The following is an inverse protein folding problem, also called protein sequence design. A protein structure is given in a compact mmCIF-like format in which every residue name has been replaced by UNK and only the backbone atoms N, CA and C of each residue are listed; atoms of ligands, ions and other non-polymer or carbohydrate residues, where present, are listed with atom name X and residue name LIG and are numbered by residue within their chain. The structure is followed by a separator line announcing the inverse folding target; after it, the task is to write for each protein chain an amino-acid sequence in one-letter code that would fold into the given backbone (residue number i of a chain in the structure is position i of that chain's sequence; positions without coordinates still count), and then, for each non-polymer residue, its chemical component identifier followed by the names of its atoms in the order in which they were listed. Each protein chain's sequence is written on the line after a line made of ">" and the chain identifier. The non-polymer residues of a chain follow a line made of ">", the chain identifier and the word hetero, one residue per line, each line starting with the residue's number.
data_IF_576827622904
#
_entry.id   IF_576827622904
#
_cell.length_a   1.000
_cell.length_b   1.000
_cell.length_c   1.000
_cell.angle_alpha   90.00
_cell.angle_beta   90.00
_cell.angle_gamma   90.00
#
_symmetry.space_group_name_H-M   'P 1'
#
loop_
_entity.id
_entity.type
_entity.pdbx_description
1 polymer ?
#
# COMPACT_ATOMS: atom_id res chain seq x y z
N UNK A 1 -5.24 -4.27 7.78
CA UNK A 1 -5.30 -5.80 7.57
C UNK A 1 -3.87 -6.37 8.98
N UNK A 2 -3.19 -5.89 9.24
CA UNK A 2 -2.15 -6.83 9.89
C UNK A 2 -2.49 -6.92 11.39
N UNK A 3 -3.24 -6.95 11.71
CA UNK A 3 -4.50 -7.50 13.34
C UNK A 3 -4.94 -8.78 13.33
N UNK A 4 -5.52 -9.43 12.12
CA UNK A 4 -6.23 -10.28 12.33
C UNK A 4 -5.89 -11.97 12.34
N UNK A 5 -4.57 -12.29 11.82
CA UNK A 5 -4.50 -13.59 11.19
C UNK A 5 -3.30 -13.92 12.03
N UNK A 6 -3.95 -15.36 12.20
CA UNK A 6 -2.59 -15.88 13.40
C UNK A 6 -1.25 -16.73 12.11
N UNK A 7 -0.44 -16.39 13.04
CA UNK A 7 0.98 -16.46 12.05
C UNK A 7 1.01 -17.60 10.31
N UNK A 8 0.70 -18.94 10.72
CA UNK A 8 1.41 -19.60 9.36
C UNK A 8 0.01 -19.51 8.53
N UNK A 9 -1.23 -19.85 8.96
CA UNK A 9 -2.30 -19.42 8.35
C UNK A 9 -2.40 -18.08 7.60
N UNK A 10 -1.82 -16.76 7.98
CA UNK A 10 -1.16 -15.32 7.74
C UNK A 10 -0.50 -15.25 6.13
N UNK A 11 0.65 -16.28 6.39
CA UNK A 11 1.28 -16.14 5.30
C UNK A 11 1.22 -17.04 4.04
N UNK A 12 0.20 -18.32 4.27
CA UNK A 12 -0.38 -18.48 3.36
C UNK A 12 -1.08 -17.78 2.39
N UNK A 13 -2.52 -17.18 3.38
CA UNK A 13 -3.43 -15.74 3.01
C UNK A 13 -2.63 -14.95 2.08
N UNK A 14 -1.49 -14.16 2.78
CA UNK A 14 -0.97 -13.37 2.20
C UNK A 14 0.12 -13.89 1.05
N UNK A 15 0.37 -15.29 0.78
CA UNK A 15 1.09 -15.63 -0.75
C UNK A 15 -0.08 -15.72 -1.47
N UNK A 16 -1.63 -16.29 -1.26
CA UNK A 16 -2.67 -16.34 -2.33
C UNK A 16 -2.92 -14.94 -2.97
N UNK A 17 -2.74 -13.83 -1.81
CA UNK A 17 -3.51 -13.15 -2.42
C UNK A 17 -2.27 -11.93 -3.07
N UNK A 18 -1.32 -12.51 -2.51
CA UNK A 18 0.25 -11.52 -3.92
C UNK A 18 0.38 -12.46 -5.02
N UNK A 19 -0.20 -13.72 -5.04
CA UNK A 19 -0.08 -14.49 -6.35
C UNK A 19 -1.26 -13.58 -7.13
N UNK A 20 -2.32 -14.04 -6.77
CA UNK A 20 -3.87 -13.48 -7.24
C UNK A 20 -3.87 -11.88 -7.67
N UNK A 21 -3.07 -10.79 -6.96
CA UNK A 21 -2.95 -9.50 -7.60
C UNK A 21 -1.62 -9.01 -8.35
N UNK A 22 -0.75 -9.96 -8.23
CA UNK A 22 0.47 -9.84 -9.12
C UNK A 22 0.51 -10.86 -10.21
N UNK A 23 -0.30 -11.31 -10.21
CA UNK A 23 -0.26 -12.07 -11.30
C UNK A 23 -0.20 -11.45 -13.18
N UNK A 24 0.00 -11.97 -14.01
CA UNK A 24 -0.25 -12.00 -15.46
C UNK A 24 -1.93 -12.14 -15.72
N UNK A 25 -2.61 -11.97 -14.90
CA UNK A 25 -3.90 -12.49 -15.40
C UNK A 25 -4.56 -11.11 -15.81
N UNK A 26 -5.69 -11.54 -16.65
CA UNK A 26 -6.69 -10.39 -16.83
C UNK A 26 -7.20 -10.57 -16.01
N UNK A 27 -8.18 -8.99 -15.70
CA UNK A 27 -8.48 -8.25 -14.36
C UNK A 27 -10.28 -8.93 -13.75
N UNK A 28 -10.62 -9.02 -14.62
CA UNK A 28 -11.79 -10.60 -14.53
C UNK A 28 -11.56 -12.04 -13.80
N UNK A 29 -9.81 -12.49 -14.64
CA UNK A 29 -9.70 -13.54 -13.78
C UNK A 29 -9.42 -13.36 -12.54
N UNK A 30 -8.26 -12.40 -12.29
CA UNK A 30 -8.20 -12.01 -11.11
C UNK A 30 -8.94 -11.92 -9.86
N UNK A 31 -10.09 -10.96 -10.53
CA UNK A 31 -11.48 -10.47 -9.66
C UNK A 31 -12.04 -11.74 -8.87
N UNK A 32 -12.05 -13.12 -10.27
CA UNK A 32 -12.90 -13.77 -9.75
C UNK A 32 -11.92 -14.96 -8.75
N UNK A 33 -10.73 -14.84 -8.76
CA UNK A 33 -9.58 -15.51 -7.65
C UNK A 33 -9.52 -14.42 -6.14
N UNK A 34 -9.70 -13.89 -6.65
CA UNK A 34 -9.65 -13.08 -5.27
C UNK A 34 -10.85 -12.99 -4.38
N UNK A 35 -12.10 -13.01 -5.28
CA UNK A 35 -13.40 -12.96 -4.36
C UNK A 35 -13.51 -14.52 -3.89
N UNK A 36 -12.97 -15.78 -4.40
CA UNK A 36 -13.14 -17.01 -4.13
C UNK A 36 -11.84 -16.74 -2.59
N UNK A 37 -11.21 -16.32 -2.94
CA UNK A 37 -9.65 -15.94 -1.51
C UNK A 37 -11.09 -15.02 -0.19
N UNK A 38 -11.71 -14.86 -0.38
CA UNK A 38 -12.44 -13.65 0.54
C UNK A 38 -13.53 -14.60 1.22
N UNK A 39 -14.32 -15.24 -0.04
CA UNK A 39 -15.20 -16.61 0.63
C UNK A 39 -14.77 -17.47 1.51
N UNK A 40 -13.54 -18.40 0.88
CA UNK A 40 -13.24 -19.20 1.86
C UNK A 40 -12.50 -17.90 3.17
N UNK A 41 -11.69 -17.24 3.08
CA UNK A 41 -11.80 -15.95 4.56
C UNK A 41 -12.70 -16.21 5.33
N UNK A 42 -13.81 -15.82 4.91
CA UNK A 42 -15.21 -15.70 5.22
C UNK A 42 -15.65 -17.55 6.04
N UNK A 43 -15.27 -17.95 5.42
CA UNK A 43 -15.47 -19.73 5.82
C UNK A 43 -14.72 -19.83 7.18
N UNK A 44 -13.51 -19.65 7.09
CA UNK A 44 -12.39 -19.45 8.14
C UNK A 44 -12.28 -18.54 9.59
N UNK A 45 -13.38 -18.36 9.32
CA UNK A 45 -13.66 -17.49 10.49
C UNK A 45 -13.02 -16.15 10.50
N UNK A 46 -12.67 -15.54 9.42
CA UNK A 46 -11.92 -14.30 9.04
C UNK A 46 -12.44 -12.94 8.35
N UNK A 47 -13.80 -12.96 8.92
CA UNK A 47 -15.21 -11.72 8.34
C UNK A 47 -14.38 -10.34 8.55
N UNK A 48 -13.71 -9.77 9.14
CA UNK A 48 -12.56 -8.54 9.36
C UNK A 48 -12.11 -8.63 8.36
N UNK A 49 -10.93 -9.72 8.43
CA UNK A 49 -10.03 -9.51 6.76
C UNK A 49 -10.55 -9.94 5.69
N UNK A 50 -11.66 -10.46 5.73
CA UNK A 50 -12.54 -10.76 4.27
C UNK A 50 -13.09 -9.77 4.00
N UNK A 51 -13.71 -8.64 4.58
CA UNK A 51 -14.63 -7.43 4.83
C UNK A 51 -13.56 -6.09 4.37
N UNK A 52 -12.60 -6.45 4.46
CA UNK A 52 -11.34 -5.57 4.53
C UNK A 52 -10.89 -5.77 2.91
N UNK A 53 -10.96 -6.86 2.64
CA UNK A 53 -10.47 -6.77 0.71
C UNK A 53 -11.59 -6.68 -0.30
N UNK A 54 -12.68 -6.56 0.16
CA UNK A 54 -13.95 -6.54 -0.73
C UNK A 54 -13.54 -4.82 -0.92
N UNK A 55 -13.52 -3.69 0.46
CA UNK A 55 -13.79 -2.84 0.10
C UNK A 55 -12.70 -2.39 -0.48
N UNK A 56 -11.50 -2.51 -1.08
CA UNK A 56 -10.28 -2.13 -1.49
C UNK A 56 -9.84 -2.86 -2.99
N UNK A 57 -10.77 -3.81 -3.39
CA UNK A 57 -10.60 -4.81 -4.31
C UNK A 57 -10.83 -4.29 -5.90
N UNK A 58 -11.62 -3.09 -5.89
CA UNK A 58 -11.94 -2.44 -7.43
C UNK A 58 -10.55 -1.63 -7.20
N UNK A 59 -10.65 -1.10 -6.36
CA UNK A 59 -9.78 0.30 -6.69
C UNK A 59 -8.21 -0.52 -6.69
N UNK A 60 -7.68 -1.34 -5.74
CA UNK A 60 -6.60 -1.99 -6.31
C UNK A 60 -6.30 -2.95 -7.82
N UNK A 61 -7.66 -2.86 -8.13
CA UNK A 61 -7.54 -3.87 -9.71
C UNK A 61 -7.15 -2.88 -10.60
N UNK A 62 -7.72 -1.80 -10.22
CA UNK A 62 -7.55 -0.12 -11.47
C UNK A 62 -6.33 -0.23 -12.39
N UNK A 63 -5.25 -0.83 -11.75
CA UNK A 63 -3.44 -0.99 -11.96
C UNK A 63 -3.04 -1.69 -12.95
N UNK A 64 -4.34 -3.09 -13.05
CA UNK A 64 -4.39 -3.78 -14.30
C UNK A 64 -4.97 -3.21 -15.48
N UNK A 65 -6.35 -2.34 -14.86
CA UNK A 65 -7.12 -2.06 -16.03
C UNK A 65 -5.87 -1.04 -16.48
N UNK A 66 -5.45 -0.21 -16.46
CA UNK A 66 -4.44 1.17 -16.73
C UNK A 66 -3.65 0.54 -17.45
N UNK A 67 -3.08 -1.08 -17.67
CA UNK A 67 -2.11 -1.20 -18.49
C UNK A 67 -0.59 -0.97 -17.52
N UNK A 68 -0.63 -1.11 -16.63
CA UNK A 68 0.98 0.22 -16.28
C UNK A 68 2.20 -0.98 -16.11
N UNK A 69 3.49 -0.72 -16.85
CA UNK A 69 4.40 -1.13 -17.08
C UNK A 69 4.81 -2.32 -15.70
N UNK A 70 5.38 -3.64 -15.92
CA UNK A 70 5.73 -4.22 -14.82
C UNK A 70 6.62 -3.56 -14.03
N UNK A 71 7.40 -2.71 -13.81
CA UNK A 71 8.47 -2.22 -12.99
C UNK A 71 8.04 -1.24 -12.47
N UNK A 72 7.08 -0.40 -13.05
CA UNK A 72 5.85 0.50 -12.16
C UNK A 72 4.81 -0.18 -11.21
N UNK A 73 4.21 -1.36 -11.50
CA UNK A 73 3.64 -2.53 -10.77
C UNK A 73 4.56 -2.90 -9.50
N UNK A 74 5.43 -3.29 -9.60
CA UNK A 74 6.47 -3.73 -8.81
C UNK A 74 6.53 -2.77 -7.51
N UNK A 75 7.08 -1.55 -7.89
CA UNK A 75 7.26 -0.46 -7.07
C UNK A 75 6.25 0.11 -6.11
N UNK A 76 5.29 0.08 -6.77
CA UNK A 76 3.71 0.49 -6.25
C UNK A 76 2.85 -0.78 -5.36
N UNK A 77 3.67 -1.89 -5.59
CA UNK A 77 3.58 -3.19 -5.06
C UNK A 77 4.17 -3.19 -3.47
N UNK A 78 4.66 -3.02 -3.38
CA UNK A 78 5.31 -2.52 -1.81
C UNK A 78 4.94 -1.83 -1.26
N UNK A 79 4.93 -1.41 0.07
CA UNK A 79 4.24 -0.39 0.80
C UNK A 79 6.01 -0.02 1.51
N UNK A 80 7.01 0.08 0.75
CA UNK A 80 8.28 0.96 0.79
C UNK A 80 8.16 2.20 0.75
N UNK A 81 7.96 2.47 -0.50
CA UNK A 81 7.74 4.05 -0.73
C UNK A 81 6.69 4.67 0.48
N UNK A 82 5.78 4.19 0.59
CA UNK A 82 4.82 5.13 1.55
C UNK A 82 5.35 4.79 3.12
N UNK A 83 6.36 3.84 3.61
CA UNK A 83 6.66 3.46 4.53
C UNK A 83 7.91 4.25 5.26
N UNK A 84 8.40 4.32 3.42
CA UNK A 84 9.95 5.55 3.89
C UNK A 84 9.64 6.72 3.57
N UNK A 85 8.56 7.38 3.05
CA UNK A 85 7.97 8.33 3.13
C UNK A 85 7.22 8.88 4.63
N UNK A 86 6.46 7.66 5.18
CA UNK A 86 6.14 7.98 6.53
C UNK A 86 7.49 8.18 7.62
N UNK A 87 7.97 7.54 7.72
CA UNK A 87 9.36 7.09 8.50
C UNK A 87 10.24 8.87 8.43
N UNK A 88 10.38 9.17 7.29
CA UNK A 88 10.80 10.81 7.05
C UNK A 88 9.84 12.08 7.64
N UNK A 89 8.54 11.55 7.07
CA UNK A 89 7.71 12.68 7.76
C UNK A 89 7.73 12.79 9.19
N UNK A 90 7.83 11.47 10.08
CA UNK A 90 7.61 11.15 11.24
C UNK A 90 9.50 12.03 12.14
N UNK A 91 9.81 11.89 11.55
CA UNK A 91 11.41 11.93 12.25
C UNK A 91 11.46 13.98 12.72
N UNK A 92 11.01 14.69 12.49
CA UNK A 92 10.58 16.17 13.12
C UNK A 92 9.71 16.00 14.11
N UNK A 93 8.50 15.07 14.17
CA UNK A 93 7.87 14.69 15.36
C UNK A 93 7.80 13.89 15.81
N UNK A 94 8.70 12.54 15.61
CA UNK A 94 9.16 11.81 16.36
C UNK A 94 8.94 12.28 18.46
N UNK A 95 9.77 13.37 18.42
CA UNK A 95 9.62 13.45 20.50
C UNK A 95 8.50 14.05 20.47
N UNK A 96 7.37 14.22 19.98
CA UNK A 96 6.29 15.31 20.57
C UNK A 96 5.68 14.61 21.36
N UNK A 97 5.32 14.42 22.91
CA UNK A 97 4.60 13.47 23.60
C UNK A 97 2.81 14.46 23.50
N UNK A 98 3.20 15.66 23.55
CA UNK A 98 1.82 15.99 23.68
C UNK A 98 1.59 17.35 22.34
N UNK A 99 0.16 17.04 21.77
CA UNK A 99 -0.19 18.11 20.77
C UNK A 99 -1.03 18.91 21.31
N UNK A 100 -0.57 19.92 21.28
CA UNK A 100 -1.30 21.54 22.10
C UNK A 100 -2.34 22.49 21.03
N UNK A 101 -2.14 22.52 19.50
CA UNK A 101 -2.86 22.76 18.70
C UNK A 101 -2.83 22.58 17.03
N UNK A 102 -3.75 23.00 16.72
CA UNK A 102 -3.89 22.33 14.83
C UNK A 102 -2.67 23.03 14.87
N UNK A 103 -2.45 24.08 14.80
CA UNK A 103 -1.29 25.08 14.39
C UNK A 103 0.39 24.26 14.29
N UNK A 104 0.44 23.45 15.89
CA UNK A 104 1.24 22.61 16.35
C UNK A 104 1.72 21.44 15.04
N UNK A 105 0.48 21.14 15.11
CA UNK A 105 -0.06 19.58 14.08
C UNK A 105 1.07 20.15 12.66
N UNK A 106 0.36 21.71 12.05
CA UNK A 106 0.17 21.48 10.92
C UNK A 106 1.90 21.93 10.36
N UNK A 107 2.28 22.30 11.69
CA UNK A 107 4.23 22.96 11.52
C UNK A 107 4.82 21.84 11.11
N UNK A 108 5.06 20.82 12.13
CA UNK A 108 5.47 19.63 12.05
C UNK A 108 4.73 18.76 10.96
N UNK A 109 4.01 18.69 10.22
CA UNK A 109 3.86 18.01 9.44
C UNK A 109 4.20 18.64 7.54
N UNK A 110 4.25 20.40 7.99
CA UNK A 110 4.95 21.16 6.71
C UNK A 110 6.59 20.80 6.85
N UNK A 111 6.79 20.25 7.93
CA UNK A 111 8.81 20.31 8.03
C UNK A 111 8.59 19.15 7.90
N UNK A 112 8.07 17.61 8.27
CA UNK A 112 8.41 16.58 7.33
C UNK A 112 8.13 16.19 6.02
N UNK A 113 7.08 16.71 5.49
CA UNK A 113 7.21 17.07 4.05
C UNK A 113 8.34 17.88 3.24
N UNK A 114 8.87 18.95 4.14
CA UNK A 114 9.62 19.38 3.30
C UNK A 114 11.48 18.55 3.22
N UNK A 115 11.29 17.83 4.35
CA UNK A 115 12.15 16.88 4.66
C UNK A 115 12.26 15.89 3.22
N UNK A 116 11.11 15.01 3.24
CA UNK A 116 10.42 14.29 2.19
C UNK A 116 10.88 14.78 0.86
N UNK A 117 10.62 16.09 0.23
CA UNK A 117 11.07 17.03 -0.67
C UNK A 117 12.63 16.63 -1.28
N UNK A 118 13.01 17.15 -0.43
CA UNK A 118 14.87 17.17 -0.15
C UNK A 118 15.50 15.61 -0.90
N UNK A 119 14.57 14.72 -0.38
CA UNK A 119 14.97 13.38 -0.68
C UNK A 119 14.62 12.68 -2.04
N UNK A 120 13.41 13.02 -2.33
CA UNK A 120 12.43 11.69 -3.14
C UNK A 120 13.32 12.53 -4.53
N UNK A 121 13.32 14.15 -4.41
CA UNK A 121 13.62 14.36 -6.00
C UNK A 121 15.13 13.87 -6.82
N UNK A 122 15.96 13.04 -6.28
CA UNK A 122 16.58 11.75 -7.28
C UNK A 122 15.94 10.70 -7.40
N UNK A 123 14.73 11.30 -8.39
CA UNK A 123 14.13 10.26 -9.41
C UNK A 123 15.18 10.49 -10.79
N UNK A 124 15.77 9.64 -11.45
CA UNK A 124 16.53 9.54 -12.65
C UNK A 124 15.55 9.69 -13.48
N UNK A 125 14.27 10.32 -13.67
CA UNK A 125 13.52 10.43 -14.42
C UNK A 125 13.22 11.66 -15.15
N UNK A 126 14.28 12.89 -13.97
CA UNK A 126 14.37 14.26 -14.75
C UNK A 126 15.47 14.66 -15.70
N UNK A 127 16.09 13.73 -16.02
CA UNK A 127 17.23 13.93 -17.06
C UNK A 127 16.55 13.25 -18.21
N UNK A 128 15.16 12.27 -18.66
CA UNK A 128 14.84 11.53 -19.65
C UNK A 128 13.82 12.33 -20.45
N UNK A 129 13.27 13.54 -19.71
CA UNK A 129 12.42 14.00 -19.95
C UNK A 129 12.75 15.89 -20.70
N UNK A 130 14.09 15.95 -20.65
CA UNK A 130 14.83 17.27 -21.25
C UNK A 130 15.72 17.20 -22.51
N UNK A 131 15.27 15.99 -23.92
CA UNK A 131 15.50 15.95 -24.63
C UNK A 131 14.49 16.64 -25.91
#
# INVERSE_FOLDING_TARGET
>A
MKGHLRGEKKSSIERKLNEAYFGTQPYCETMQELEAIQEQSKKDGYTEAANGLGQGLEDALTLHCLGVHAELRSYLRTTNNMENLNATIKEPYQKIRWWTSSKQCRRWSVMGLRKVETNVLNLPLTEDLAK
#
